data_IF_525390828242
#
_entry.id   IF_525390828242
#
_cell.length_a   1.000
_cell.length_b   1.000
_cell.length_c   1.000
_cell.angle_alpha   90.00
_cell.angle_beta   90.00
_cell.angle_gamma   90.00
#
_symmetry.space_group_name_H-M   'P 1'
#
loop_
_entity.id
_entity.type
_entity.pdbx_description
1 polymer ?
#
# COMPACT_ATOMS: atom_id res chain seq x y z
N UNK A 1 -5.13 -0.50 -17.39
CA UNK A 1 -5.16 -1.04 -16.52
C UNK A 1 -3.97 -0.30 -14.79
N UNK A 2 -4.68 -0.15 -13.76
CA UNK A 2 -3.97 0.22 -13.01
C UNK A 2 -3.25 -0.65 -11.92
N UNK A 3 -1.80 -0.52 -11.71
CA UNK A 3 -1.13 -1.64 -10.90
C UNK A 3 -2.00 -1.87 -9.73
N UNK A 4 -2.09 -3.49 -9.45
CA UNK A 4 -3.14 -3.81 -8.28
C UNK A 4 -1.91 -4.74 -7.85
N UNK A 5 -2.16 -5.46 -6.45
CA UNK A 5 -0.64 -5.96 -5.92
C UNK A 5 -1.61 -7.50 -6.33
N UNK A 6 -1.06 -9.00 -6.26
CA UNK A 6 -1.08 -10.50 -6.04
C UNK A 6 -1.26 -10.62 -4.76
N UNK A 7 -1.63 -12.02 -4.43
CA UNK A 7 -2.01 -12.59 -3.33
C UNK A 7 -0.16 -13.44 -3.17
N UNK A 8 0.69 -13.04 -1.89
CA UNK A 8 1.97 -12.93 -1.92
C UNK A 8 2.76 -12.22 -2.19
N UNK A 9 2.29 -10.95 -2.65
CA UNK A 9 3.51 -9.79 -2.99
C UNK A 9 3.43 -8.77 -1.45
N UNK A 10 4.58 -8.42 -1.75
CA UNK A 10 5.18 -7.71 -0.89
C UNK A 10 4.51 -6.19 -0.60
N UNK A 11 3.69 -5.59 -0.07
CA UNK A 11 3.51 -4.06 0.50
C UNK A 11 4.41 -3.68 1.24
N UNK A 12 4.85 -1.92 0.83
CA UNK A 12 5.60 -1.29 1.63
C UNK A 12 4.57 0.02 1.38
N UNK A 13 4.38 0.26 2.91
CA UNK A 13 3.16 1.32 2.81
C UNK A 13 3.80 2.72 3.08
N UNK A 14 3.22 3.24 2.09
CA UNK A 14 3.72 5.20 2.07
C UNK A 14 2.44 5.71 2.85
N UNK A 15 2.55 6.28 3.75
CA UNK A 15 1.82 7.43 4.26
C UNK A 15 1.82 8.68 3.30
N UNK A 16 0.88 9.27 2.90
CA UNK A 16 0.79 10.67 2.09
C UNK A 16 0.99 11.90 3.12
N UNK A 17 1.35 12.40 2.75
CA UNK A 17 1.49 14.47 3.78
C UNK A 17 2.38 14.82 3.56
N UNK A 18 2.83 14.95 2.18
CA UNK A 18 3.74 16.55 1.47
C UNK A 18 5.46 15.33 1.45
N UNK A 19 6.04 16.80 1.44
CA UNK A 19 7.97 15.98 0.73
C UNK A 19 8.71 15.40 2.35
N UNK A 20 8.20 16.28 3.13
CA UNK A 20 8.95 15.75 4.37
C UNK A 20 8.19 14.80 5.63
N UNK A 21 6.90 15.09 4.85
CA UNK A 21 5.78 14.32 6.03
C UNK A 21 5.39 12.75 5.45
N UNK A 22 5.18 12.49 4.52
CA UNK A 22 5.34 11.24 3.72
C UNK A 22 5.86 10.28 4.10
N UNK A 23 5.97 9.64 4.56
CA UNK A 23 6.87 8.32 4.77
C UNK A 23 6.56 6.75 4.87
N UNK A 24 7.63 6.16 4.31
CA UNK A 24 7.88 4.52 4.86
C UNK A 24 7.95 4.16 5.87
N UNK A 25 6.61 3.28 6.21
CA UNK A 25 6.54 2.75 8.15
C UNK A 25 6.73 1.12 7.74
N UNK A 26 5.93 0.82 7.06
CA UNK A 26 5.37 -0.35 7.06
C UNK A 26 5.45 -1.59 6.41
N UNK A 27 5.74 -2.72 6.15
CA UNK A 27 5.39 -3.85 5.01
C UNK A 27 4.56 -4.91 5.47
N UNK A 28 3.72 -5.37 4.55
CA UNK A 28 2.97 -6.49 4.77
C UNK A 28 2.71 -7.14 3.47
N UNK A 29 2.22 -8.72 4.12
CA UNK A 29 2.00 -9.34 2.98
C UNK A 29 0.46 -9.42 2.09
N UNK A 30 0.48 -9.53 1.22
CA UNK A 30 -0.80 -9.74 0.44
C UNK A 30 -1.21 -11.24 0.87
N UNK A 31 -2.30 -11.42 1.77
CA UNK A 31 -2.60 -12.43 1.55
C UNK A 31 -4.69 -12.98 0.70
N UNK A 32 -5.34 -11.63 0.46
CA UNK A 32 -6.15 -11.92 -0.30
C UNK A 32 -6.92 -10.77 -1.06
N UNK A 33 -6.81 -11.03 -2.53
CA UNK A 33 -7.67 -9.57 -3.27
C UNK A 33 -8.87 -10.20 -3.61
N UNK A 34 -10.21 -9.07 -2.93
CA UNK A 34 -11.38 -9.34 -3.48
C UNK A 34 -12.08 -8.51 -4.43
N UNK A 35 -12.10 -8.54 -5.32
CA UNK A 35 -12.72 -7.43 -6.61
C UNK A 35 -14.36 -7.73 -6.94
N UNK A 36 -14.74 -9.09 -7.15
CA UNK A 36 -15.97 -9.24 -7.64
C UNK A 36 -17.23 -9.48 -7.10
N UNK A 37 -17.46 -8.26 -6.31
CA UNK A 37 -18.40 -8.21 -5.88
C UNK A 37 -19.78 -7.88 -6.68
N UNK A 38 -20.59 -8.62 -6.34
CA UNK A 38 -22.32 -8.31 -7.09
C UNK A 38 -22.74 -7.31 -6.82
N UNK A 39 -22.93 -6.52 -6.15
CA UNK A 39 -23.65 -5.29 -5.75
C UNK A 39 -22.99 -4.27 -4.55
N UNK A 40 -23.13 -3.30 -4.38
CA UNK A 40 -22.82 -2.41 -2.86
C UNK A 40 -23.17 -3.01 -1.86
N UNK A 41 -24.12 -3.57 -1.45
CA UNK A 41 -25.04 -4.62 -0.62
C UNK A 41 -23.51 -5.57 -0.22
N UNK A 42 -23.44 -6.24 -1.11
CA UNK A 42 -22.21 -7.25 -1.26
C UNK A 42 -20.90 -6.53 -0.83
N UNK A 43 -19.98 -5.66 -1.41
CA UNK A 43 -19.34 -4.88 -0.51
C UNK A 43 -19.08 -4.76 0.37
N UNK A 44 -20.55 -4.23 1.12
CA UNK A 44 -20.82 -3.27 2.33
C UNK A 44 -20.91 -4.52 3.58
N UNK A 45 -21.26 -5.54 3.22
CA UNK A 45 -21.19 -6.77 4.09
C UNK A 45 -19.99 -7.23 4.02
N UNK A 46 -19.24 -7.84 2.99
CA UNK A 46 -17.89 -8.07 3.18
C UNK A 46 -16.82 -6.91 4.33
N UNK A 47 -16.95 -5.74 3.87
CA UNK A 47 -15.95 -4.94 4.56
C UNK A 47 -16.57 -4.53 5.86
N UNK A 48 -17.62 -4.70 6.40
CA UNK A 48 -18.16 -4.28 7.67
C UNK A 48 -17.36 -5.62 8.66
N UNK A 49 -16.38 -6.63 8.15
CA UNK A 49 -16.14 -7.84 8.73
C UNK A 49 -14.83 -7.32 9.73
N UNK A 50 -14.27 -6.33 8.33
CA UNK A 50 -12.79 -6.26 8.84
C UNK A 50 -12.43 -5.13 9.05
N UNK A 51 -13.50 -3.79 8.17
CA UNK A 51 -12.87 -2.76 7.89
C UNK A 51 -13.30 -1.37 8.97
N UNK A 52 -12.82 -0.08 9.39
CA UNK A 52 -12.62 -0.08 10.30
C UNK A 52 -14.14 1.78 9.67
N UNK A 53 -14.23 1.80 8.84
CA UNK A 53 -15.08 2.49 7.54
C UNK A 53 -16.18 2.23 8.18
N UNK A 54 -17.07 3.87 8.45
CA UNK A 54 -18.34 3.09 8.51
C UNK A 54 -19.42 3.12 6.84
N UNK A 55 -20.31 2.49 7.95
CA UNK A 55 -21.17 2.14 6.14
C UNK A 55 -21.68 2.89 5.40
N UNK A 56 -22.00 4.27 5.34
CA UNK A 56 -22.02 5.45 4.73
C UNK A 56 -20.60 5.56 3.55
N UNK A 57 -19.62 5.55 4.61
CA UNK A 57 -18.39 5.40 3.44
C UNK A 57 -17.93 4.58 2.62
N UNK A 58 -18.73 3.42 2.94
CA UNK A 58 -18.49 2.52 2.24
C UNK A 58 -18.94 2.11 1.20
N UNK A 59 -20.93 2.74 1.35
CA UNK A 59 -21.26 2.92 0.05
C UNK A 59 -20.82 3.84 -0.64
N UNK A 60 -20.58 5.32 -0.37
CA UNK A 60 -19.76 6.46 -1.23
C UNK A 60 -18.53 5.96 -2.31
N UNK A 61 -17.37 4.93 -1.60
CA UNK A 61 -16.29 4.24 -2.20
C UNK A 61 -17.14 3.56 -3.12
N UNK A 62 -18.11 2.70 -2.96
CA UNK A 62 -18.06 1.56 -4.26
C UNK A 62 -19.56 2.41 -5.13
N UNK A 63 -19.94 3.77 -5.15
CA UNK A 63 -20.25 4.28 -6.23
C UNK A 63 -19.65 4.98 -7.13
N UNK A 64 -18.24 5.44 -6.03
CA UNK A 64 -17.70 6.19 -7.06
C UNK A 64 -16.99 5.38 -7.84
N UNK A 65 -17.20 6.71 -9.05
CA UNK A 65 -16.63 6.41 -10.61
C UNK A 65 -15.64 6.84 -10.94
N UNK A 66 -14.33 6.59 -11.93
CA UNK A 66 -14.74 5.53 -13.08
C UNK A 66 -15.02 4.02 -12.75
N UNK A 67 -14.15 3.54 -11.36
CA UNK A 67 -14.06 2.37 -10.91
C UNK A 67 -14.50 1.81 -9.71
N UNK A 68 -15.31 0.36 -9.55
CA UNK A 68 -15.33 -0.43 -8.48
C UNK A 68 -14.31 -0.61 -7.71
N UNK A 69 -14.47 -0.51 -6.56
CA UNK A 69 -13.58 -0.63 -5.52
C UNK A 69 -13.40 -2.55 -5.68
N UNK A 70 -12.06 -2.59 -5.06
CA UNK A 70 -11.46 -3.97 -4.61
C UNK A 70 -10.58 -3.83 -3.38
N UNK A 71 -10.98 -5.24 -2.39
CA UNK A 71 -10.22 -4.61 -0.88
C UNK A 71 -9.25 -5.46 -0.83
N UNK A 72 -7.91 -5.42 -0.82
CA UNK A 72 -6.67 -6.31 0.30
C UNK A 72 -6.58 -6.41 1.42
N UNK A 73 -6.44 -7.89 1.58
CA UNK A 73 -6.11 -7.95 3.13
C UNK A 73 -4.70 -8.83 3.36
N UNK A 74 -4.13 -7.56 4.07
CA UNK A 74 -2.79 -8.26 4.25
C UNK A 74 -2.77 -8.66 5.82
N UNK A 75 -1.41 -9.17 5.59
CA UNK A 75 -0.69 -9.51 7.04
C UNK A 75 0.29 -8.85 7.14
N UNK A 76 0.24 -7.86 8.66
CA UNK A 76 1.02 -7.05 9.08
C UNK A 76 2.38 -8.14 9.14
N UNK A 77 3.78 -7.41 8.67
CA UNK A 77 4.97 -7.99 8.74
C UNK A 77 5.83 -7.36 9.73
N UNK A 78 6.06 -6.27 9.36
CA UNK A 78 6.88 -5.45 10.28
C UNK A 78 7.24 -3.66 10.06
N UNK A 79 6.99 -3.69 11.07
CA UNK A 79 7.32 -1.56 10.94
C UNK A 79 8.55 -1.47 10.88
N UNK A 80 9.27 -0.16 10.20
CA UNK A 80 10.65 -0.16 9.46
C UNK A 80 10.84 0.70 10.88
N UNK A 81 12.42 0.39 11.85
CA UNK A 81 13.25 1.06 13.13
C UNK A 81 13.16 2.58 12.20
N UNK A 82 13.05 3.02 11.25
CA UNK A 82 13.89 4.10 11.05
C UNK A 82 12.69 4.50 9.69
N UNK A 83 11.80 5.38 10.03
CA UNK A 83 11.00 5.98 8.75
C UNK A 83 11.65 6.62 7.60
N UNK A 84 11.88 6.75 6.50
CA UNK A 84 12.03 7.89 5.40
C UNK A 84 11.05 8.48 4.93
N UNK A 85 10.97 9.49 4.59
CA UNK A 85 10.32 10.34 3.77
C UNK A 85 10.39 10.76 2.26
N UNK A 86 9.16 11.58 1.99
CA UNK A 86 9.30 11.26 0.64
C UNK A 86 11.15 12.09 0.25
N UNK A 87 11.60 13.21 0.55
CA UNK A 87 12.49 13.86 -0.09
C UNK A 87 14.09 12.16 -0.03
N UNK A 88 13.85 11.20 1.12
CA UNK A 88 14.64 10.58 1.11
C UNK A 88 14.84 9.11 -0.01
N UNK A 89 13.67 9.19 -0.69
CA UNK A 89 12.97 8.36 -1.54
C UNK A 89 13.75 8.93 -2.69
N UNK A 90 13.34 9.77 -2.96
CA UNK A 90 13.65 11.15 -4.49
C UNK A 90 15.25 10.73 -4.58
N UNK A 91 15.78 11.15 -3.13
CA UNK A 91 17.08 11.32 -3.37
C UNK A 91 17.80 10.00 -3.44
N UNK A 92 17.40 9.26 -2.87
CA UNK A 92 17.76 7.34 -2.91
C UNK A 92 17.26 6.91 -4.61
N UNK A 93 16.71 8.03 -5.55
CA UNK A 93 15.99 7.07 -6.66
C UNK A 93 15.42 6.39 -7.23
N UNK A 94 14.68 5.95 -5.54
CA UNK A 94 13.44 5.30 -5.46
C UNK A 94 12.18 5.79 -6.48
N UNK A 95 12.16 7.04 -5.83
CA UNK A 95 10.92 8.56 -6.84
C UNK A 95 11.59 9.10 -7.61
N UNK A 96 11.87 9.42 -8.51
CA UNK A 96 11.88 10.72 -9.71
C UNK A 96 11.44 11.99 -9.14
N UNK A 97 10.83 12.24 -8.70
CA UNK A 97 10.27 13.55 -8.08
C UNK A 97 8.94 13.68 -7.21
N UNK A 98 8.62 14.44 -7.15
CA UNK A 98 7.47 14.48 -6.39
C UNK A 98 6.08 14.11 -6.83
N UNK A 99 5.82 14.22 -8.41
CA UNK A 99 5.14 14.03 -9.27
C UNK A 99 4.92 11.96 -9.26
N UNK A 100 5.94 11.45 -8.66
CA UNK A 100 6.41 9.88 -8.68
C UNK A 100 5.58 9.37 -7.77
N UNK A 101 5.19 9.97 -6.99
CA UNK A 101 4.55 9.77 -5.40
C UNK A 101 3.65 8.85 -5.91
N UNK A 102 3.11 7.52 -4.75
CA UNK A 102 2.56 6.53 -4.94
C UNK A 102 0.96 7.58 -4.74
N UNK A 103 -0.45 7.46 -5.65
CA UNK A 103 -1.65 7.66 -5.71
C UNK A 103 -2.25 6.29 -5.21
N UNK A 104 -2.24 5.07 -5.36
CA UNK A 104 -2.49 3.87 -4.82
C UNK A 104 -1.49 2.57 -5.47
N UNK A 105 -1.84 2.12 -5.59
CA UNK A 105 -0.27 0.94 -6.19
C UNK A 105 0.44 1.29 -6.84
N UNK A 106 1.29 1.14 -6.41
CA UNK A 106 2.64 1.32 -7.46
C UNK A 106 3.65 0.46 -7.15
N UNK A 107 4.23 -0.12 -9.20
CA UNK A 107 5.41 -1.09 -8.65
C UNK A 107 6.98 -0.58 -8.20
N UNK A 108 7.40 -1.39 -7.92
CA UNK A 108 8.86 -1.13 -7.22
C UNK A 108 9.75 -2.96 -7.29
N UNK A 109 10.87 -1.98 -7.90
CA UNK A 109 11.75 -3.64 -8.43
C UNK A 109 12.43 -3.53 -7.39
N UNK A 110 13.00 -5.01 -7.19
CA UNK A 110 13.68 -5.44 -6.01
C UNK A 110 15.11 -4.69 -5.76
N UNK A 111 15.55 -4.43 -6.21
CA UNK A 111 16.85 -3.46 -5.92
C UNK A 111 16.17 -1.96 -5.78
N UNK A 112 14.94 -1.42 -5.61
CA UNK A 112 14.24 -0.19 -5.16
C UNK A 112 13.82 -0.97 -3.41
N UNK A 113 13.54 -2.07 -3.54
CA UNK A 113 13.24 -2.29 -2.65
C UNK A 113 14.24 -2.78 -1.33
N UNK A 114 15.23 -3.34 -1.75
CA UNK A 114 16.64 -3.71 -1.47
C UNK A 114 16.94 -1.83 -0.93
N UNK A 115 17.13 -1.12 -1.85
CA UNK A 115 17.62 0.13 -0.99
C UNK A 115 16.54 0.62 -0.03
N UNK A 116 15.00 0.34 -0.04
CA UNK A 116 14.56 1.04 1.53
C UNK A 116 14.75 0.01 2.58
N UNK A 117 14.79 -0.82 2.14
CA UNK A 117 15.71 -1.97 3.63
C UNK A 117 16.89 -1.43 4.24
N UNK A 118 17.69 -1.04 3.50
CA UNK A 118 19.15 -0.12 4.14
C UNK A 118 18.52 0.81 4.50
N UNK A 119 18.18 1.59 3.79
CA UNK A 119 17.65 2.78 4.20
C UNK A 119 16.82 3.46 5.96
N UNK A 120 15.99 2.05 5.93
CA UNK A 120 15.15 2.24 7.06
C UNK A 120 15.75 1.70 7.73
N UNK A 121 17.22 0.76 7.73
CA UNK A 121 18.09 0.19 8.66
C UNK A 121 17.02 -1.30 9.05
N UNK A 122 16.80 -1.89 8.32
CA UNK A 122 16.03 -3.16 8.33
C UNK A 122 17.52 -4.12 7.97
N UNK A 123 16.99 -5.57 8.83
CA UNK A 123 17.63 -6.74 8.67
C UNK A 123 17.36 -7.17 7.52
N UNK A 124 18.25 -7.16 6.42
CA UNK A 124 17.72 -7.95 4.67
C UNK A 124 17.66 -9.23 5.03
N UNK A 125 17.66 -10.35 6.18
CA UNK A 125 18.08 -11.37 6.06
C UNK A 125 15.85 -11.54 6.75
N UNK A 126 16.00 -10.53 7.69
CA UNK A 126 14.31 -10.79 7.72
C UNK A 126 12.90 -10.89 7.11
N UNK A 127 13.64 -10.78 5.63
CA UNK A 127 12.60 -11.15 4.21
C UNK A 127 13.29 -11.79 3.43
N UNK A 128 13.94 -13.07 3.89
CA UNK A 128 15.07 -13.89 3.11
C UNK A 128 13.98 -14.48 2.22
N UNK A 129 13.68 -14.51 0.98
CA UNK A 129 12.84 -14.66 -0.02
C UNK A 129 11.51 -14.75 -0.12
#
# INVERSE_FOLDING_TARGET
>A
LEPHPEVGDILVFYRTGGYFKSVVSTIGEVQEIKYDFKDEDDFVIYCRKSSVFPEDQLRAMWRYQPSKPFVVRFLYIYSFPHRINMKDLIDLKVLNGVNDAPRGFKHITKEQFNIILKATKSDENFIAD
#
